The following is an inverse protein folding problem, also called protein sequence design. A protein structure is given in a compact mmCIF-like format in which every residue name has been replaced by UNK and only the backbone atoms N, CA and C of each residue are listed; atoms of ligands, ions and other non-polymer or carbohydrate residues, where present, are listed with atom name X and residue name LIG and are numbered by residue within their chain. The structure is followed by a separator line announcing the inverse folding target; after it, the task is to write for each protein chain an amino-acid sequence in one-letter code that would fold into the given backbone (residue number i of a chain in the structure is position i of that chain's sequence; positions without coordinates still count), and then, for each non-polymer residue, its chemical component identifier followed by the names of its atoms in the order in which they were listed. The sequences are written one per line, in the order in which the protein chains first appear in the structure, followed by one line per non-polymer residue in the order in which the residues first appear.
data_IF_792696784579
#
_entry.id   IF_792696784579
#
_cell.length_a   1.000
_cell.length_b   1.000
_cell.length_c   1.000
_cell.angle_alpha   90.00
_cell.angle_beta   90.00
_cell.angle_gamma   90.00
#
_symmetry.space_group_name_H-M   'P 1'
#
loop_
_entity.id
_entity.type
_entity.pdbx_description
1 polymer ?
#
# COMPACT_ATOMS: atom_id res chain seq x y z
N UNK A 1 -15.58 0.26 -20.42
CA UNK A 1 -16.36 1.75 -20.22
C UNK A 1 -16.22 1.74 -18.80
N UNK A 2 -15.36 2.36 -17.98
CA UNK A 2 -15.58 2.43 -16.67
C UNK A 2 -15.97 4.02 -16.37
N UNK A 3 -17.14 4.63 -16.79
CA UNK A 3 -17.50 5.62 -16.29
C UNK A 3 -17.72 6.06 -14.79
N UNK A 4 -16.54 6.79 -13.71
CA UNK A 4 -17.10 6.95 -12.75
C UNK A 4 -16.50 8.18 -12.80
N UNK A 5 -17.31 9.16 -12.99
CA UNK A 5 -17.27 10.61 -12.87
C UNK A 5 -17.94 11.51 -11.70
N UNK A 6 -17.62 11.23 -10.28
CA UNK A 6 -18.39 12.03 -9.39
C UNK A 6 -17.60 13.86 -8.91
N UNK A 7 -18.23 14.74 -9.35
CA UNK A 7 -17.20 15.84 -9.54
C UNK A 7 -17.37 16.78 -8.08
N UNK A 8 -16.82 15.80 -6.97
CA UNK A 8 -17.08 16.12 -5.26
C UNK A 8 -15.70 15.93 -4.53
N UNK A 9 -14.29 15.16 -5.55
CA UNK A 9 -13.58 14.88 -4.89
C UNK A 9 -12.50 15.87 -3.66
N UNK A 10 -12.77 16.28 -3.21
CA UNK A 10 -12.06 16.69 -1.72
C UNK A 10 -10.44 15.69 -2.02
N UNK A 11 -9.30 16.32 -2.04
CA UNK A 11 -7.86 15.44 -1.96
C UNK A 11 -8.31 14.14 -0.26
N UNK A 12 -8.22 13.09 -0.94
CA UNK A 12 -8.53 12.01 -0.74
C UNK A 12 -7.78 11.18 -0.32
N UNK A 13 -6.89 11.26 0.98
CA UNK A 13 -5.47 10.10 1.56
C UNK A 13 -5.78 9.09 0.96
N UNK A 14 -4.41 8.26 0.57
CA UNK A 14 -4.75 6.98 0.23
C UNK A 14 -5.49 5.76 1.33
N UNK A 15 -5.87 6.00 1.90
CA UNK A 15 -6.32 5.28 2.92
C UNK A 15 -7.99 5.54 2.52
N UNK A 16 -8.72 6.72 2.12
CA UNK A 16 -9.95 6.73 2.32
C UNK A 16 -10.23 6.08 0.09
N UNK A 17 -9.23 5.92 -0.38
CA UNK A 17 -9.24 5.53 -1.58
C UNK A 17 -9.34 3.68 -1.44
N UNK A 18 -7.90 3.05 -0.78
CA UNK A 18 -8.54 1.55 -0.04
C UNK A 18 -9.95 0.97 -0.05
N UNK A 19 -10.76 2.14 0.76
CA UNK A 19 -11.81 1.84 1.23
C UNK A 19 -13.03 1.52 0.02
N UNK A 20 -12.97 2.66 -1.07
CA UNK A 20 -13.58 3.33 -2.70
C UNK A 20 -13.33 2.29 -3.47
N UNK A 21 -12.18 1.99 -3.52
CA UNK A 21 -11.44 1.36 -4.82
C UNK A 21 -11.35 -0.29 -4.54
N UNK A 22 -10.85 -0.86 -3.70
CA UNK A 22 -10.63 -2.24 -3.33
C UNK A 22 -12.33 -3.02 -3.22
N UNK A 23 -12.89 -2.94 -2.92
CA UNK A 23 -14.16 -3.08 -2.74
C UNK A 23 -14.38 -3.61 -4.30
N UNK A 24 -14.61 -2.47 -4.70
CA UNK A 24 -15.33 -2.53 -6.51
C UNK A 24 -13.84 -2.91 -7.35
N UNK A 25 -13.11 -2.97 -7.02
CA UNK A 25 -12.04 -3.82 -7.94
C UNK A 25 -11.49 -4.81 -8.01
N UNK A 26 -11.37 -5.13 -6.49
CA UNK A 26 -11.03 -6.89 -6.63
C UNK A 26 -11.83 -7.47 -6.00
N UNK A 27 -13.39 -6.81 -5.66
CA UNK A 27 -14.53 -7.86 -5.27
C UNK A 27 -13.88 -8.53 -3.53
N UNK A 28 -13.08 -7.35 -3.57
CA UNK A 28 -12.78 -8.33 -2.07
C UNK A 28 -13.28 -7.88 -0.76
N UNK A 29 -13.81 -8.68 0.39
CA UNK A 29 -14.76 -7.99 1.45
C UNK A 29 -14.05 -7.79 2.51
N UNK A 30 -13.13 -8.27 2.52
CA UNK A 30 -11.54 -8.69 3.70
C UNK A 30 -10.79 -7.91 3.20
N UNK A 31 -10.98 -6.47 4.33
CA UNK A 31 -9.12 -5.72 4.11
C UNK A 31 -9.16 -5.58 5.80
N UNK A 32 -7.36 -6.22 5.97
CA UNK A 32 -6.66 -5.95 7.20
C UNK A 32 -5.82 -4.92 7.09
N UNK A 33 -6.01 -3.95 7.77
CA UNK A 33 -5.09 -2.75 8.34
C UNK A 33 -4.80 -2.60 9.63
N UNK A 34 -3.64 -2.35 10.29
CA UNK A 34 -3.04 -2.50 11.35
C UNK A 34 -3.48 -0.87 12.33
N UNK A 35 -3.47 0.06 11.31
CA UNK A 35 -3.58 1.38 11.92
C UNK A 35 -5.37 1.81 12.23
N UNK A 36 -6.04 0.63 11.39
CA UNK A 36 -7.56 0.50 11.71
C UNK A 36 -7.89 -0.35 13.41
N UNK A 37 -6.80 -1.13 13.58
CA UNK A 37 -7.07 -2.23 14.49
C UNK A 37 -6.61 -1.54 15.86
N UNK A 38 -5.21 -0.63 15.32
CA UNK A 38 -4.65 0.29 16.68
C UNK A 38 -5.70 1.76 16.86
N UNK A 39 -6.79 1.70 16.10
CA UNK A 39 -7.41 2.90 16.32
C UNK A 39 -8.96 2.03 16.91
N UNK A 40 -9.49 0.90 16.76
CA UNK A 40 -10.20 0.21 17.07
C UNK A 40 -9.92 -0.40 18.74
N UNK A 41 -8.43 -0.72 18.89
CA UNK A 41 -7.85 -0.96 20.46
C UNK A 41 -7.50 0.19 21.51
N UNK A 42 -7.09 1.42 20.83
CA UNK A 42 -6.64 2.68 21.71
C UNK A 42 -7.58 3.90 20.38
N UNK A 43 -8.30 4.40 21.06
CA UNK A 43 -8.80 5.70 19.71
C UNK A 43 -8.37 6.61 19.68
N UNK A 44 -7.70 7.11 21.05
CA UNK A 44 -7.21 8.38 21.37
C UNK A 44 -5.72 8.24 21.25
N UNK A 45 -5.43 7.31 20.94
CA UNK A 45 -3.49 6.70 21.14
C UNK A 45 -3.36 5.47 20.64
N UNK A 46 -3.26 5.02 19.72
CA UNK A 46 -3.51 4.25 18.82
C UNK A 46 -1.75 3.83 18.92
N UNK A 47 -1.37 4.93 18.59
CA UNK A 47 0.42 4.36 18.58
C UNK A 47 0.90 3.99 19.90
N UNK A 48 0.32 3.78 21.25
CA UNK A 48 0.51 3.23 22.41
C UNK A 48 0.22 1.32 22.00
N UNK A 49 -0.27 1.24 21.17
CA UNK A 49 -0.87 -0.35 20.79
C UNK A 49 -0.16 -0.55 19.49
N UNK A 50 0.25 -0.23 18.77
CA UNK A 50 0.98 -0.26 17.34
C UNK A 50 1.83 -1.44 17.12
N UNK A 51 1.95 -2.28 18.06
CA UNK A 51 2.62 -3.61 18.36
C UNK A 51 1.55 -4.87 18.75
N UNK A 52 1.06 -4.51 19.32
CA UNK A 52 0.00 -5.32 19.61
C UNK A 52 -1.47 -5.27 17.86
N UNK A 53 -1.34 -3.72 17.74
CA UNK A 53 -2.51 -4.12 15.91
C UNK A 53 -1.44 -4.71 14.76
N UNK A 54 -0.09 -4.31 15.31
CA UNK A 54 0.60 -5.23 14.06
C UNK A 54 0.67 -6.82 14.43
N UNK A 55 0.45 -7.32 15.34
CA UNK A 55 0.18 -8.65 15.78
C UNK A 55 -0.91 -9.14 15.48
N UNK A 56 -2.29 -8.92 15.61
CA UNK A 56 -3.73 -8.76 15.30
C UNK A 56 -3.98 -8.94 14.20
N UNK A 57 -3.17 -8.08 12.93
CA UNK A 57 -3.04 -8.01 11.65
C UNK A 57 -2.56 -9.21 11.29
N UNK A 58 -1.53 -9.91 11.67
CA UNK A 58 -0.93 -10.78 11.47
C UNK A 58 -1.36 -12.17 11.89
N UNK A 59 -2.01 -12.02 12.72
CA UNK A 59 -2.97 -13.06 13.19
C UNK A 59 -4.42 -13.44 12.14
N UNK A 60 -5.07 -12.11 11.97
CA UNK A 60 -6.15 -12.11 11.00
C UNK A 60 -5.72 -12.48 10.12
N UNK A 61 -4.77 -12.18 9.35
CA UNK A 61 -4.13 -12.37 7.77
C UNK A 61 -4.39 -14.07 7.35
N UNK A 62 -3.52 -14.72 8.72
CA UNK A 62 -3.27 -16.17 8.84
C UNK A 62 -4.84 -16.72 9.14
N UNK A 63 -5.58 -16.33 9.69
CA UNK A 63 -6.62 -16.88 9.62
C UNK A 63 -7.73 -17.05 8.55
N UNK A 64 -7.78 -15.81 8.18
CA UNK A 64 -8.31 -15.97 6.79
C UNK A 64 -7.68 -16.49 5.66
N UNK A 65 -6.22 -16.85 5.59
CA UNK A 65 -5.67 -17.41 4.80
C UNK A 65 -5.91 -19.22 4.88
N UNK A 66 -6.44 -19.53 6.13
CA UNK A 66 -7.11 -20.89 6.45
C UNK A 66 -7.90 -21.23 6.41
N UNK A 67 -9.05 -19.89 6.50
CA UNK A 67 -10.65 -19.93 5.80
C UNK A 67 -11.19 -20.04 4.34
N UNK A 68 -9.59 -19.70 3.34
CA UNK A 68 -9.82 -20.01 2.41
C UNK A 68 -10.50 -18.67 1.81
N UNK A 69 -10.38 -17.35 2.56
CA UNK A 69 -10.96 -16.40 2.14
C UNK A 69 -10.24 -15.54 1.48
N UNK A 70 -10.93 -14.39 0.09
CA UNK A 70 -10.14 -13.55 -0.28
C UNK A 70 -10.14 -12.26 0.40
N UNK A 71 -8.50 -11.86 0.27
CA UNK A 71 -8.57 -10.39 1.58
C UNK A 71 -7.64 -9.85 1.06
N UNK A 72 -7.66 -8.46 0.94
CA UNK A 72 -6.38 -7.29 1.35
C UNK A 72 -5.79 -6.58 2.30
N UNK A 73 -4.85 -6.19 2.50
CA UNK A 73 -4.30 -5.77 3.58
C UNK A 73 -2.98 -4.78 2.78
N UNK A 74 -3.23 -3.42 3.87
CA UNK A 74 -2.01 -2.40 3.70
C UNK A 74 -0.90 -2.70 4.50
N UNK A 75 0.19 -2.31 3.49
CA UNK A 75 1.44 -1.98 3.99
C UNK A 75 2.33 -0.72 3.38
N UNK A 76 3.08 -0.56 3.85
CA UNK A 76 4.35 0.31 3.70
C UNK A 76 5.35 0.00 2.37
N UNK A 77 5.20 -1.79 2.62
CA UNK A 77 6.47 -2.26 1.69
C UNK A 77 8.11 -2.28 2.28
N UNK A 78 7.87 -1.55 3.76
CA UNK A 78 9.12 -1.28 4.45
C UNK A 78 10.15 -2.12 4.77
N UNK A 79 9.42 -3.45 4.98
CA UNK A 79 9.45 -4.70 5.69
C UNK A 79 10.12 -6.13 4.75
N UNK A 80 10.45 -6.27 5.25
CA UNK A 80 10.56 -8.06 3.96
C UNK A 80 9.96 -9.00 4.57
N UNK A 81 9.06 -8.59 5.90
CA UNK A 81 8.50 -9.88 6.94
C UNK A 81 7.42 -10.55 5.78
N UNK A 82 7.06 -9.45 4.88
CA UNK A 82 5.95 -10.06 4.27
C UNK A 82 5.82 -10.70 2.32
N UNK A 83 7.06 -11.22 2.49
CA UNK A 83 8.35 -11.79 1.34
C UNK A 83 7.31 -13.13 1.98
N UNK A 84 7.57 -13.70 2.72
CA UNK A 84 7.29 -15.24 3.39
C UNK A 84 6.26 -15.37 3.37
N UNK A 85 5.01 -14.05 3.66
CA UNK A 85 3.12 -14.47 3.49
C UNK A 85 3.03 -14.79 2.22
N UNK A 86 3.61 -14.04 1.42
CA UNK A 86 3.21 -13.97 -0.04
C UNK A 86 3.73 -15.29 -0.76
N UNK A 87 4.50 -15.62 -0.37
CA UNK A 87 4.74 -17.05 -0.85
C UNK A 87 4.55 -18.60 -0.88
N UNK A 88 3.77 -18.51 0.67
CA UNK A 88 2.94 -19.23 1.54
C UNK A 88 1.67 -19.23 0.82
N UNK A 89 1.50 -17.96 0.88
CA UNK A 89 0.03 -17.49 0.06
C UNK A 89 -0.32 -17.95 -1.14
N UNK A 90 0.51 -17.95 -1.67
CA UNK A 90 0.80 -18.61 -3.31
C UNK A 90 1.04 -20.11 -3.47
N UNK A 91 1.95 -20.33 -2.58
CA UNK A 91 1.73 -22.33 -2.06
C UNK A 91 0.47 -23.01 -1.54
N UNK A 92 -1.07 -22.21 -1.35
CA UNK A 92 -1.97 -22.52 -0.72
C UNK A 92 -3.04 -22.31 -2.32
N UNK A 93 -2.29 -21.61 -3.68
CA UNK A 93 -3.21 -21.52 -4.57
C UNK A 93 -4.01 -19.78 -4.83
N UNK A 94 -3.52 -19.11 -4.17
CA UNK A 94 -4.09 -17.80 -4.05
C UNK A 94 -3.12 -16.63 -5.18
N UNK A 95 -4.14 -16.35 -5.75
CA UNK A 95 -3.41 -15.19 -6.83
C UNK A 95 -3.17 -13.92 -5.95
N UNK A 96 -1.95 -13.79 -5.95
CA UNK A 96 -1.49 -12.33 -5.08
C UNK A 96 -0.84 -10.98 -6.26
N UNK A 97 -1.80 -9.82 -5.82
CA UNK A 97 -1.99 -8.82 -6.47
C UNK A 97 -1.21 -7.67 -5.50
N UNK A 98 -0.48 -6.97 -6.35
CA UNK A 98 0.33 -5.61 -5.63
C UNK A 98 0.11 -4.36 -6.09
N UNK A 99 -0.30 -3.67 -5.56
CA UNK A 99 -0.70 -2.62 -5.64
C UNK A 99 -0.33 -1.07 -5.26
N UNK A 100 0.78 -0.62 -5.45
CA UNK A 100 1.57 0.44 -5.15
C UNK A 100 1.39 1.57 -5.64
N UNK A 101 1.17 2.24 -4.58
CA UNK A 101 0.87 4.09 -4.92
C UNK A 101 1.61 4.49 -4.64
N UNK A 102 2.13 5.19 -5.23
CA UNK A 102 4.16 5.96 -5.24
C UNK A 102 4.12 7.13 -4.57
N UNK A 103 4.93 8.07 -4.44
CA UNK A 103 4.60 9.80 -4.51
C UNK A 103 6.19 9.89 -4.66
N UNK A 104 6.45 10.90 -5.83
CA UNK A 104 7.80 11.54 -6.18
C UNK A 104 8.93 11.48 -5.03
N UNK A 105 8.56 12.49 -3.74
CA UNK A 105 9.33 12.24 -2.86
C UNK A 105 9.23 12.21 -1.14
N UNK A 106 10.09 11.72 -0.46
CA UNK A 106 9.43 11.83 0.79
C UNK A 106 8.71 12.90 1.60
N UNK A 107 9.24 14.13 0.97
CA UNK A 107 8.78 15.33 1.27
C UNK A 107 7.35 15.21 0.96
N UNK A 108 6.43 14.83 -0.03
CA UNK A 108 5.27 14.80 0.00
C UNK A 108 4.40 13.82 1.10
N UNK A 109 5.22 12.81 1.20
CA UNK A 109 4.52 11.82 2.62
C UNK A 109 4.71 12.23 3.52
N UNK A 110 5.70 12.82 4.15
CA UNK A 110 5.62 13.57 5.02
C UNK A 110 4.53 14.87 4.74
N UNK A 111 4.18 16.01 4.21
CA UNK A 111 3.13 16.73 4.59
C UNK A 111 1.85 16.04 4.58
N UNK A 112 1.25 14.92 3.54
CA UNK A 112 0.48 13.97 3.79
C UNK A 112 0.17 13.37 5.24
N UNK A 113 0.67 13.12 5.96
CA UNK A 113 1.14 13.04 7.19
C UNK A 113 0.64 13.98 8.04
N UNK A 114 1.08 15.31 7.83
CA UNK A 114 1.08 16.53 8.38
C UNK A 114 -0.54 16.82 8.79
N UNK A 115 -0.73 16.68 7.03
CA UNK A 115 -2.65 17.25 6.80
C UNK A 115 -3.04 15.91 7.66
N UNK A 116 -3.15 14.37 7.92
CA UNK A 116 -3.86 13.71 8.52
C UNK A 116 -3.68 13.97 9.59
N UNK A 117 -2.44 14.68 10.65
CA UNK A 117 -2.29 15.02 11.89
C UNK A 117 -3.43 16.29 12.29
N UNK A 118 -3.59 16.77 11.14
CA UNK A 118 -4.81 18.40 11.47
C UNK A 118 -6.16 18.00 11.60
N UNK A 119 -6.42 16.56 10.68
CA UNK A 119 -7.71 16.28 10.60
C UNK A 119 -8.11 14.82 11.64
N UNK A 120 -7.13 14.67 12.82
CA UNK A 120 -6.98 14.04 14.13
C UNK A 120 -6.54 12.79 13.72
N UNK A 121 -6.01 12.73 12.67
CA UNK A 121 -4.95 11.68 12.85
C UNK A 121 -3.53 11.30 13.56
N UNK A 122 -2.75 10.32 13.28
CA UNK A 122 -1.59 10.38 14.35
C UNK A 122 -0.62 11.00 13.70
N UNK A 123 0.57 11.66 14.29
CA UNK A 123 2.00 11.91 13.92
C UNK A 123 3.11 10.76 14.02
N UNK A 124 3.92 10.76 12.60
CA UNK A 124 5.07 9.73 12.41
C UNK A 124 5.53 10.66 12.44
N UNK A 125 7.31 10.78 12.76
CA UNK A 125 8.45 11.22 12.90
C UNK A 125 9.01 11.15 11.58
N UNK A 126 9.22 12.25 11.25
CA UNK A 126 9.88 12.79 9.44
C UNK A 126 10.62 11.41 9.41
N UNK A 127 11.83 11.32 10.00
CA UNK A 127 12.97 10.49 9.64
C UNK A 127 12.50 9.07 9.89
N UNK A 128 11.36 8.57 10.76
CA UNK A 128 10.30 7.15 10.00
C UNK A 128 9.71 7.57 8.93
N UNK A 129 9.42 8.04 8.45
CA UNK A 129 8.86 8.64 7.46
C UNK A 129 9.63 8.15 6.37
N UNK A 130 10.61 9.24 5.92
CA UNK A 130 11.89 8.83 5.27
C UNK A 130 12.17 7.50 5.34
N UNK A 131 12.43 7.02 6.02
CA UNK A 131 13.35 5.80 6.19
C UNK A 131 12.20 4.49 5.25
N UNK A 132 11.04 4.83 5.54
CA UNK A 132 10.14 3.64 5.55
C UNK A 132 9.45 4.42 3.72
N UNK A 133 9.75 5.13 3.53
CA UNK A 133 9.58 5.37 1.96
C UNK A 133 10.80 5.06 1.20
N UNK A 134 11.97 5.01 1.74
CA UNK A 134 13.43 4.37 1.01
C UNK A 134 13.30 2.89 0.87
N UNK A 135 13.05 2.47 1.84
CA UNK A 135 12.78 0.78 1.94
C UNK A 135 11.66 0.48 1.22
N UNK A 136 10.27 1.51 1.48
CA UNK A 136 9.33 0.38 0.29
C UNK A 136 9.65 0.64 -1.18
N UNK A 137 10.09 1.56 -1.45
CA UNK A 137 10.97 1.54 -3.04
C UNK A 137 11.92 0.71 -3.40
N UNK A 138 12.49 0.24 -2.42
CA UNK A 138 13.89 -0.56 -2.86
C UNK A 138 13.36 -2.00 -2.41
N UNK A 139 12.37 -2.25 -1.64
CA UNK A 139 12.05 -3.14 -1.75
C UNK A 139 10.52 -4.04 -2.74
N UNK A 140 10.12 -2.72 -3.53
CA UNK A 140 9.01 -2.90 -4.09
C UNK A 140 9.76 -3.56 -5.45
N UNK A 141 11.24 -3.32 -5.81
CA UNK A 141 11.62 -3.42 -6.99
C UNK A 141 12.62 -4.72 -7.01
N UNK A 142 13.19 -4.85 -5.60
CA UNK A 142 13.78 -5.75 -5.59
C UNK A 142 13.47 -6.95 -4.99
N UNK A 143 12.65 -7.03 -3.91
CA UNK A 143 11.56 -8.27 -3.84
C UNK A 143 10.23 -8.36 -3.45
N UNK A 144 9.28 -7.23 -3.99
CA UNK A 144 7.75 -7.36 -4.16
C UNK A 144 7.35 -7.67 -5.33
N UNK A 145 8.15 -6.86 -6.53
CA UNK A 145 7.14 -6.92 -7.85
C UNK A 145 7.78 -8.43 -8.65
N UNK A 146 8.80 -8.94 -8.37
CA UNK A 146 9.39 -10.27 -8.63
C UNK A 146 8.32 -11.53 -8.61
N UNK A 147 7.98 -11.80 -6.76
CA UNK A 147 7.12 -12.58 -6.02
C UNK A 147 5.96 -12.63 -6.43
N UNK A 148 5.11 -11.50 -6.79
CA UNK A 148 3.84 -11.27 -7.05
C UNK A 148 3.44 -11.52 -8.35
N UNK A 149 2.23 -12.41 -8.59
CA UNK A 149 1.31 -12.73 -10.04
C UNK A 149 0.97 -11.61 -10.66
N UNK A 150 0.87 -10.43 -10.28
CA UNK A 150 0.55 -9.50 -11.00
C UNK A 150 1.16 -7.69 -10.07
N UNK A 151 1.29 -6.99 -10.41
CA UNK A 151 1.54 -5.94 -9.79
C UNK A 151 1.66 -4.31 -10.76
N UNK A 152 1.01 -3.60 -9.93
CA UNK A 152 0.77 -2.09 -10.90
C UNK A 152 1.53 -0.80 -9.84
N UNK A 153 2.00 -0.03 -10.38
CA UNK A 153 2.55 1.06 -9.59
C UNK A 153 1.78 2.80 -10.28
N UNK A 154 1.03 3.19 -9.53
CA UNK A 154 0.56 4.28 -9.72
C UNK A 154 1.09 5.39 -9.05
N UNK A 155 1.07 6.21 -9.73
CA UNK A 155 1.33 8.10 -9.22
C UNK A 155 0.22 8.77 -8.45
N UNK A 156 0.21 8.41 -7.54
CA UNK A 156 -0.69 9.72 -6.55
C UNK A 156 -0.41 10.75 -6.11
N UNK A 157 0.23 11.40 -6.77
CA UNK A 157 0.34 12.83 -6.31
C UNK A 157 0.21 13.58 -6.54
N UNK A 158 -1.01 13.75 -7.88
CA UNK A 158 -1.36 14.54 -9.10
C UNK A 158 -2.92 14.80 -8.27
N UNK A 159 -3.79 15.68 -8.05
CA UNK A 159 -4.63 16.06 -7.59
C UNK A 159 -5.84 15.61 -8.05
N UNK A 160 -5.68 15.63 -9.50
CA UNK A 160 -6.65 15.07 -10.39
C UNK A 160 -6.85 12.98 -10.40
N UNK A 161 -6.35 13.23 -9.63
CA UNK A 161 -6.33 11.43 -9.34
C UNK A 161 -5.27 10.42 -9.15
N UNK A 162 -5.24 9.41 -9.59
CA UNK A 162 -4.50 8.40 -9.52
C UNK A 162 -3.96 7.75 -11.16
N UNK A 163 -2.25 8.20 -11.65
CA UNK A 163 -2.00 7.45 -12.71
C UNK A 163 -1.13 6.70 -13.04
N UNK A 164 -1.39 5.60 -14.02
CA UNK A 164 -0.95 4.35 -14.11
C UNK A 164 0.32 4.66 -14.29
N UNK A 165 1.56 4.26 -13.81
CA UNK A 165 3.25 4.79 -14.37
C UNK A 165 3.57 3.46 -15.27
N UNK A 166 3.57 1.92 -13.90
CA UNK A 166 3.47 1.02 -14.78
C UNK A 166 3.10 -0.30 -14.37
N UNK A 167 2.63 -1.54 -15.13
CA UNK A 167 2.57 -2.98 -14.13
C UNK A 167 3.69 -4.16 -15.04
N UNK A 168 2.95 -4.92 -14.48
CA UNK A 168 3.87 -6.07 -14.74
C UNK A 168 3.04 -7.50 -13.76
N UNK A 169 3.71 -8.69 -14.34
CA UNK A 169 3.53 -10.23 -14.19
C UNK A 169 4.58 -10.56 -13.44
N UNK A 170 4.93 -10.85 -12.25
CA UNK A 170 6.29 -11.17 -11.61
C UNK A 170 7.58 -10.16 -12.20
N UNK A 171 8.42 -10.80 -12.78
CA UNK A 171 9.88 -10.43 -13.01
C UNK A 171 9.32 -9.57 -14.04
N UNK A 172 8.38 -9.96 -14.88
CA UNK A 172 8.27 -9.27 -16.24
C UNK A 172 7.39 -8.32 -16.28
N UNK A 173 8.25 -7.29 -16.92
CA UNK A 173 7.20 -5.68 -17.08
C UNK A 173 6.63 -6.11 -18.34
N UNK A 174 5.30 -5.84 -18.15
CA UNK A 174 4.37 -5.97 -19.10
C UNK A 174 4.17 -4.48 -19.86
N UNK A 175 4.30 -3.18 -19.27
CA UNK A 175 3.95 -1.89 -20.04
C UNK A 175 4.66 -0.75 -19.02
N UNK A 176 5.27 0.24 -19.52
CA UNK A 176 5.76 1.15 -18.58
C UNK A 176 4.94 2.59 -19.42
N UNK A 177 3.48 2.90 -18.91
CA UNK A 177 3.04 3.88 -19.09
C UNK A 177 3.60 5.35 -18.99
N UNK A 178 4.34 5.78 -17.97
CA UNK A 178 5.25 6.96 -17.60
C UNK A 178 6.54 6.36 -17.19
N UNK A 179 7.10 6.44 -18.21
CA UNK A 179 8.71 5.91 -18.26
C UNK A 179 9.40 7.07 -17.49
N UNK A 180 9.07 8.31 -16.99
CA UNK A 180 9.30 9.52 -16.27
C UNK A 180 9.45 8.96 -14.77
N UNK A 181 8.25 9.32 -14.70
CA UNK A 181 8.04 8.41 -13.06
C UNK A 181 8.44 7.33 -12.81
N UNK A 182 8.95 6.21 -13.66
CA UNK A 182 9.17 4.85 -13.88
C UNK A 182 10.71 4.82 -13.39
N UNK A 183 11.38 5.66 -14.12
CA UNK A 183 12.85 6.42 -14.27
C UNK A 183 13.47 6.35 -12.72
N UNK A 184 12.58 7.61 -11.81
CA UNK A 184 12.90 7.69 -10.53
C UNK A 184 12.23 6.83 -9.44
N UNK A 185 11.70 6.28 -9.79
CA UNK A 185 11.28 4.85 -8.91
C UNK A 185 12.85 4.11 -9.38
N UNK A 186 13.23 3.38 -10.04
CA UNK A 186 14.24 2.42 -10.70
C UNK A 186 15.72 3.30 -9.67
N UNK A 187 16.12 4.34 -10.40
CA UNK A 187 17.22 5.36 -10.17
C UNK A 187 16.83 5.40 -8.68
N UNK A 188 16.00 5.27 -7.75
CA UNK A 188 15.66 5.67 -5.94
C UNK A 188 16.48 3.96 -5.34
N UNK A 189 16.32 3.21 -6.07
CA UNK A 189 16.86 1.68 -5.71
C UNK A 189 18.39 2.15 -5.84
N UNK A 190 18.99 2.81 -6.77
CA UNK A 190 20.69 2.59 -6.94
C UNK A 190 21.09 3.43 -5.59
N UNK A 191 20.81 4.40 -5.01
CA UNK A 191 21.17 5.61 -3.99
C UNK A 191 20.77 5.08 -2.93
#
# INVERSE_FOLDING_TARGET
DLHLCDRRQRQMCIRDRSYTVLPEMLGCKEFVNADEIAKGLSPFNPESVAIEAGRLMLQRMDDLLSEGEDFAFETTLATRSYVKFVERTQAKGYFVTLLYFWLPTPEQAIERVATRVSEGGHNIPSDVIRRRYANGIRNLTTLYTPICDYWTIYDNSAADGIHKVAWGVKDEIKEIVDPLSYQKIVDYERD
#
